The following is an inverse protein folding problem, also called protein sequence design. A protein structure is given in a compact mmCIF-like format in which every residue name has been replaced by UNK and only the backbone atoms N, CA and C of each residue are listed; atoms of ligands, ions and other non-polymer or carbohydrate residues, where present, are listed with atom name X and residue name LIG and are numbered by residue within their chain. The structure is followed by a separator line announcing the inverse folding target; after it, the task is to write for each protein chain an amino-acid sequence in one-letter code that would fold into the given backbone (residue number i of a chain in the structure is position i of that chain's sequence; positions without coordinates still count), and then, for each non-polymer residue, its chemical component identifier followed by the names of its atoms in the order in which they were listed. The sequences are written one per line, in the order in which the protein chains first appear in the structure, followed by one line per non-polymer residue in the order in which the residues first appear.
data_IF_930164385294
#
_entry.id   IF_930164385294
#
_cell.length_a   1.000
_cell.length_b   1.000
_cell.length_c   1.000
_cell.angle_alpha   90.00
_cell.angle_beta   90.00
_cell.angle_gamma   90.00
#
_symmetry.space_group_name_H-M   'P 1'
#
loop_
_entity.id
_entity.type
_entity.pdbx_description
1 polymer ?
#
# COMPACT_ATOMS: atom_id res chain seq x y z
N UNK A 1 -8.03 16.30 -3.69
CA UNK A 1 -6.44 15.64 -3.37
C UNK A 1 -5.73 15.86 -4.84
N UNK A 2 -4.86 15.90 -4.72
CA UNK A 2 -4.18 16.03 -6.55
C UNK A 2 -3.97 14.85 -7.39
N UNK A 3 -4.77 13.52 -7.60
CA UNK A 3 -5.21 12.34 -8.13
C UNK A 3 -6.33 12.56 -8.63
N UNK A 4 -6.93 13.87 -7.70
CA UNK A 4 -8.85 14.15 -8.44
C UNK A 4 -8.63 15.18 -9.34
N UNK A 5 -7.50 15.84 -9.81
CA UNK A 5 -7.31 16.98 -10.53
C UNK A 5 -6.93 16.52 -12.15
N UNK A 6 -7.47 17.01 -13.12
CA UNK A 6 -7.28 15.70 -14.64
C UNK A 6 -5.78 16.71 -14.48
N UNK A 7 -5.05 17.69 -14.53
CA UNK A 7 -3.78 18.03 -14.45
C UNK A 7 -3.04 17.01 -13.29
N UNK A 8 -3.51 16.52 -12.76
CA UNK A 8 -2.64 15.29 -11.39
C UNK A 8 -2.64 14.67 -12.00
N UNK A 9 -3.77 13.99 -12.54
CA UNK A 9 -3.94 12.18 -13.11
C UNK A 9 -3.44 12.32 -14.34
N UNK A 10 -2.78 13.49 -15.30
CA UNK A 10 -2.40 13.55 -16.60
C UNK A 10 -0.81 12.90 -16.31
N UNK A 11 -0.31 14.06 -15.21
CA UNK A 11 1.38 13.89 -14.73
C UNK A 11 1.17 12.61 -13.88
N UNK A 12 0.42 12.23 -13.28
CA UNK A 12 0.66 10.64 -12.67
C UNK A 12 0.61 9.87 -13.97
N UNK A 13 0.00 9.73 -14.33
CA UNK A 13 0.22 8.74 -15.84
C UNK A 13 1.26 8.74 -16.55
N UNK A 14 1.70 10.14 -17.00
CA UNK A 14 3.27 10.13 -17.35
C UNK A 14 4.18 9.93 -16.77
N UNK A 15 4.64 10.27 -15.47
CA UNK A 15 5.59 9.70 -14.44
C UNK A 15 5.60 7.94 -14.54
N UNK A 16 4.67 7.49 -14.30
CA UNK A 16 4.28 5.51 -14.29
C UNK A 16 4.82 5.28 -15.37
N UNK A 17 4.25 5.89 -16.93
CA UNK A 17 5.07 5.44 -17.85
C UNK A 17 6.35 5.59 -18.25
N UNK A 18 6.66 6.80 -18.02
CA UNK A 18 7.87 7.14 -18.27
C UNK A 18 9.20 7.02 -17.09
N UNK A 19 8.55 6.72 -15.68
CA UNK A 19 9.60 6.60 -14.80
C UNK A 19 10.91 5.73 -15.15
N UNK A 20 10.29 4.51 -15.56
CA UNK A 20 11.12 3.49 -15.66
C UNK A 20 11.98 3.67 -16.63
N UNK A 21 12.18 4.49 -17.59
CA UNK A 21 13.52 5.12 -18.41
C UNK A 21 14.16 6.09 -18.07
N UNK A 22 13.43 6.85 -17.01
CA UNK A 22 14.26 7.62 -16.16
C UNK A 22 15.08 7.51 -14.77
N UNK A 23 14.73 6.21 -14.82
CA UNK A 23 15.17 5.57 -13.50
C UNK A 23 14.47 6.60 -11.91
N UNK A 24 13.21 6.49 -12.28
CA UNK A 24 12.38 7.62 -11.05
C UNK A 24 11.23 6.50 -10.76
N UNK A 25 11.40 6.43 -9.26
CA UNK A 25 10.33 5.37 -8.61
C UNK A 25 9.47 6.79 -7.82
N UNK A 26 8.06 6.12 -8.02
CA UNK A 26 6.54 6.92 -8.17
C UNK A 26 5.85 6.00 -6.63
N UNK A 27 5.68 6.82 -5.43
CA UNK A 27 5.01 6.27 -4.46
C UNK A 27 4.26 7.27 -4.37
N UNK A 28 2.35 6.34 -4.65
CA UNK A 28 1.38 6.97 -4.10
C UNK A 28 0.52 6.80 -3.01
N UNK A 29 0.31 7.50 -1.82
CA UNK A 29 0.48 7.38 -1.07
C UNK A 29 -1.44 7.99 -0.51
N UNK A 30 -2.13 7.40 -0.38
CA UNK A 30 -3.81 7.83 -0.35
C UNK A 30 -4.24 6.76 1.22
N UNK A 31 -5.53 7.71 2.04
CA UNK A 31 -6.59 7.09 2.23
C UNK A 31 -7.12 6.69 2.21
N UNK A 32 -8.04 6.92 0.70
CA UNK A 32 -8.90 6.47 -0.04
C UNK A 32 -8.70 5.60 -1.34
N UNK A 33 -8.77 4.42 -1.32
CA UNK A 33 -8.58 3.35 -2.72
C UNK A 33 -9.22 4.24 -3.91
N UNK A 34 -10.39 4.77 -3.66
CA UNK A 34 -11.32 5.21 -4.78
C UNK A 34 -10.37 6.51 -5.81
N UNK A 35 -9.75 7.14 -4.65
CA UNK A 35 -8.55 8.23 -5.06
C UNK A 35 -7.71 7.81 -6.78
N UNK A 36 -7.30 6.68 -6.91
CA UNK A 36 -6.93 5.85 -7.51
C UNK A 36 -7.88 5.15 -8.94
N UNK A 37 -8.80 5.56 -8.96
CA UNK A 37 -9.87 5.52 -9.86
C UNK A 37 -9.40 4.91 -11.48
N UNK A 38 -8.04 5.69 -11.99
CA UNK A 38 -8.11 5.02 -13.21
C UNK A 38 -7.23 3.73 -13.99
N UNK A 39 -8.22 2.51 -14.26
CA UNK A 39 -7.15 1.54 -14.37
C UNK A 39 -5.89 1.33 -15.43
N UNK A 40 -5.81 2.16 -15.57
CA UNK A 40 -4.36 2.58 -16.30
C UNK A 40 -3.30 2.80 -15.45
N UNK A 41 -3.77 3.52 -14.16
CA UNK A 41 -2.52 3.27 -12.97
C UNK A 41 -2.97 2.15 -12.50
N UNK A 42 -3.96 1.36 -11.91
CA UNK A 42 -3.84 0.61 -11.26
C UNK A 42 -3.32 -0.72 -11.87
N UNK A 43 -3.10 -0.57 -13.16
CA UNK A 43 -2.67 -1.65 -14.08
C UNK A 43 -1.21 -1.80 -14.01
N UNK A 44 -0.30 -0.38 -13.76
CA UNK A 44 1.20 0.21 -14.26
C UNK A 44 1.30 -0.05 -12.71
N UNK A 45 0.77 -0.06 -11.26
CA UNK A 45 0.95 -0.15 -10.31
C UNK A 45 1.85 -1.85 -9.71
N UNK A 46 3.12 -1.75 -9.81
CA UNK A 46 3.86 -3.17 -9.42
C UNK A 46 3.53 -3.97 -7.71
N UNK A 47 3.73 -2.84 -7.05
CA UNK A 47 3.44 -3.13 -5.65
C UNK A 47 2.66 -2.11 -5.29
N UNK A 48 1.80 -3.15 -4.56
CA UNK A 48 0.65 -2.41 -3.45
C UNK A 48 0.34 -2.90 -2.16
N UNK A 49 0.32 -1.91 -1.29
CA UNK A 49 0.03 -2.21 0.35
C UNK A 49 -1.09 -1.23 0.45
N UNK A 50 -1.94 -2.33 1.10
CA UNK A 50 -2.99 -1.57 2.01
C UNK A 50 -3.12 -1.86 3.43
N UNK A 51 -3.25 -1.21 4.11
CA UNK A 51 -3.15 -1.46 5.44
C UNK A 51 -4.40 -1.22 6.34
N UNK A 52 -4.75 -1.89 7.24
CA UNK A 52 -6.18 -2.11 8.22
C UNK A 52 -6.95 -1.19 7.50
N UNK A 53 -8.20 -1.43 7.32
CA UNK A 53 -9.58 -0.85 7.31
C UNK A 53 -10.63 -1.29 7.62
N UNK A 54 -11.67 -0.63 8.00
CA UNK A 54 -12.87 -1.08 8.74
C UNK A 54 -14.08 -0.52 8.03
N UNK A 55 -14.01 0.44 7.44
CA UNK A 55 -14.60 0.81 6.35
C UNK A 55 -15.37 -0.28 5.30
N UNK A 56 -16.27 -0.91 5.15
CA UNK A 56 -16.71 -2.31 3.91
C UNK A 56 -16.55 -1.30 2.71
N UNK A 57 -16.81 -0.47 2.25
CA UNK A 57 -16.73 0.51 1.46
C UNK A 57 -15.07 0.09 0.80
N UNK A 58 -14.06 0.82 1.56
CA UNK A 58 -12.73 0.56 1.64
C UNK A 58 -12.30 -0.45 1.30
N UNK A 59 -12.88 -1.55 1.87
CA UNK A 59 -12.06 -2.77 1.98
C UNK A 59 -12.83 -3.73 0.78
N UNK A 60 -13.68 -3.23 0.20
CA UNK A 60 -14.21 -3.79 -1.45
C UNK A 60 -13.76 -3.23 -2.58
N UNK A 61 -13.40 -2.05 -2.22
CA UNK A 61 -12.71 -0.93 -3.41
C UNK A 61 -11.12 -1.81 -3.14
N UNK A 62 -10.18 -1.69 -2.36
CA UNK A 62 -9.18 -2.36 -1.92
C UNK A 62 -8.90 -3.82 -2.62
N UNK A 63 -9.54 -4.56 -1.94
CA UNK A 63 -9.76 -5.77 -2.69
C UNK A 63 -9.63 -5.86 -4.65
N UNK A 64 -10.74 -4.94 -4.91
CA UNK A 64 -10.33 -4.71 -6.36
C UNK A 64 -9.63 -4.43 -6.86
N UNK A 65 -9.06 -3.32 -5.94
CA UNK A 65 -7.67 -2.66 -6.75
C UNK A 65 -6.26 -3.47 -6.36
N UNK A 66 -6.77 -4.65 -5.63
CA UNK A 66 -5.57 -6.39 -6.17
C UNK A 66 -5.62 -7.03 -6.47
N UNK A 67 -7.35 -7.04 -7.78
CA UNK A 67 -7.69 -7.94 -8.00
C UNK A 67 -8.08 -9.11 -7.48
N UNK A 68 -8.23 -9.37 -6.10
CA UNK A 68 -8.62 -9.84 -5.17
C UNK A 68 -10.41 -10.05 -5.48
N UNK A 69 -11.20 -11.26 -5.10
CA UNK A 69 -12.25 -11.63 -4.77
C UNK A 69 -12.63 -10.50 -3.56
N UNK A 70 -13.47 -9.75 -3.80
CA UNK A 70 -14.05 -8.33 -2.97
C UNK A 70 -14.75 -9.04 -2.51
N UNK A 71 -15.93 -10.18 -2.67
CA UNK A 71 -17.63 -10.71 -1.92
C UNK A 71 -16.78 -11.66 -1.32
N UNK A 72 -15.62 -11.99 -1.26
CA UNK A 72 -14.90 -12.86 -0.19
C UNK A 72 -14.49 -12.55 1.01
N UNK A 73 -15.80 -13.34 2.06
CA UNK A 73 -15.24 -13.18 3.54
C UNK A 73 -14.07 -13.09 4.27
N UNK A 74 -13.51 -14.18 3.57
CA UNK A 74 -11.93 -14.51 4.35
C UNK A 74 -10.92 -13.44 3.91
N UNK A 75 -11.30 -12.61 2.58
CA UNK A 75 -10.22 -11.70 2.24
C UNK A 75 -10.76 -10.00 3.09
N UNK A 76 -12.09 -9.97 3.46
CA UNK A 76 -12.89 -9.11 3.95
C UNK A 76 -12.06 -8.72 5.23
N UNK A 77 -12.53 -10.20 5.71
CA UNK A 77 -11.67 -10.37 7.56
C UNK A 77 -10.33 -9.86 7.81
N UNK A 78 -9.25 -10.65 6.22
CA UNK A 78 -8.27 -10.27 6.87
C UNK A 78 -7.32 -9.08 6.83
N UNK A 79 -8.32 -7.90 6.00
CA UNK A 79 -8.01 -6.63 5.62
C UNK A 79 -8.41 -6.14 6.91
N UNK A 80 -9.69 -6.52 7.65
CA UNK A 80 -10.23 -6.01 8.63
C UNK A 80 -8.99 -5.82 10.38
N UNK A 81 -8.99 -7.28 10.12
CA UNK A 81 -8.23 -7.62 11.63
C UNK A 81 -6.78 -7.52 11.58
N UNK A 82 -6.21 -6.64 10.69
CA UNK A 82 -4.72 -6.38 10.07
C UNK A 82 -4.18 -5.63 11.76
N UNK A 83 -3.29 -5.97 12.40
CA UNK A 83 -2.72 -5.41 13.54
C UNK A 83 -1.65 -4.21 13.33
N UNK A 84 -1.18 -3.21 13.87
CA UNK A 84 -0.04 -2.25 14.16
C UNK A 84 1.05 -3.20 13.05
N UNK A 85 1.33 -2.06 11.84
CA UNK A 85 2.75 -2.20 11.13
C UNK A 85 2.29 -4.02 10.26
N UNK A 86 0.85 -4.50 10.18
CA UNK A 86 0.79 -5.25 9.75
C UNK A 86 0.09 -4.56 8.35
N UNK A 87 0.12 -4.94 7.10
CA UNK A 87 -0.32 -4.63 6.05
C UNK A 87 -0.54 -5.98 4.98
N UNK A 88 -1.48 -5.61 3.90
CA UNK A 88 -1.52 -6.80 3.15
C UNK A 88 -0.78 -6.03 1.72
N UNK A 89 0.02 -6.69 1.41
CA UNK A 89 0.82 -6.51 0.11
C UNK A 89 0.28 -7.53 -0.92
N UNK A 90 0.90 -7.02 -1.89
CA UNK A 90 0.98 -7.67 -3.77
C UNK A 90 2.42 -7.39 -4.24
N UNK A 91 2.83 -8.73 -4.49
CA UNK A 91 4.45 -8.36 -5.48
C UNK A 91 3.66 -7.81 -6.86
N UNK A 92 4.91 -7.99 -7.65
CA UNK A 92 5.00 -8.06 -8.97
C UNK A 92 4.66 -9.50 -9.62
N UNK A 93 4.41 -10.33 -9.17
CA UNK A 93 4.00 -11.57 -9.64
C UNK A 93 2.17 -11.61 -9.41
N UNK A 94 1.55 -10.96 -8.93
CA UNK A 94 0.23 -11.14 -8.44
C UNK A 94 0.20 -11.62 -7.40
N UNK A 95 1.16 -12.23 -6.46
CA UNK A 95 0.86 -12.63 -4.93
C UNK A 95 0.30 -11.96 -4.09
N UNK A 96 -1.02 -11.87 -3.70
CA UNK A 96 -1.21 -11.20 -2.22
C UNK A 96 -0.79 -12.54 -0.69
N UNK A 97 -0.48 -11.80 0.20
CA UNK A 97 -0.15 -12.19 1.55
C UNK A 97 0.10 -10.84 2.74
N UNK A 98 -0.18 -11.21 4.17
CA UNK A 98 -0.16 -10.41 5.13
C UNK A 98 1.86 -10.53 5.02
N UNK A 99 1.86 -9.40 5.32
CA UNK A 99 3.19 -8.77 5.97
C UNK A 99 3.63 -7.76 7.35
N UNK A 100 3.88 -7.79 7.90
CA UNK A 100 4.70 -7.44 9.00
C UNK A 100 5.93 -5.98 8.77
N UNK A 101 5.72 -5.77 9.03
CA UNK A 101 6.48 -4.07 9.02
C UNK A 101 7.00 -3.79 10.30
N UNK A 102 8.69 -3.90 10.58
CA UNK A 102 9.23 -3.79 11.59
C UNK A 102 10.25 -2.76 11.52
N UNK A 103 9.92 -1.27 11.79
CA UNK A 103 11.00 -0.48 12.28
C UNK A 103 12.22 -0.63 13.28
N UNK A 104 12.11 -1.94 13.63
CA UNK A 104 13.07 -2.02 13.97
C UNK A 104 14.73 -1.76 14.10
N UNK A 105 15.45 -2.16 12.79
CA UNK A 105 16.94 -2.20 12.34
C UNK A 105 17.05 -0.20 12.43
N UNK A 106 15.88 0.60 12.06
CA UNK A 106 15.82 1.81 12.17
C UNK A 106 15.84 2.26 13.92
N UNK A 107 15.22 1.81 14.59
CA UNK A 107 15.13 2.25 15.51
C UNK A 107 16.18 1.79 16.73
N UNK A 108 17.30 0.88 16.47
CA UNK A 108 17.99 0.30 17.25
C UNK A 108 19.53 0.74 16.33
N UNK A 109 19.56 1.24 15.22
CA UNK A 109 20.63 1.52 14.77
C UNK A 109 20.87 3.33 15.33
N UNK A 110 19.99 3.90 15.64
CA UNK A 110 20.04 5.31 16.15
C UNK A 110 20.61 5.43 17.84
N UNK A 111 22.17 6.23 17.50
CA UNK A 111 22.25 5.97 18.90
C UNK A 111 21.70 7.16 20.00
N UNK A 112 20.90 7.90 19.60
CA UNK A 112 19.98 8.52 20.88
C UNK A 112 18.89 7.98 21.32
N UNK A 113 18.61 6.53 20.76
CA UNK A 113 17.37 5.54 21.15
C UNK A 113 17.73 4.72 22.45
N UNK A 114 17.43 4.57 23.48
CA UNK A 114 17.80 3.98 24.43
C UNK A 114 17.98 2.21 24.15
N UNK A 115 18.26 1.76 24.55
CA UNK A 115 19.07 0.15 24.58
C UNK A 115 17.69 -0.89 25.20
N UNK A 116 16.61 -0.20 25.91
CA UNK A 116 15.38 -0.96 26.17
C UNK A 116 14.57 -0.93 25.41
N UNK A 117 14.44 -0.12 24.30
CA UNK A 117 13.88 -0.11 22.78
C UNK A 117 13.79 -1.46 22.41
N UNK A 118 15.30 -1.79 22.06
CA UNK A 118 15.93 -2.95 21.19
C UNK A 118 15.10 -4.20 21.88
N UNK A 119 15.64 -4.25 23.26
CA UNK A 119 15.68 -5.37 24.29
C UNK A 119 13.26 -5.83 24.48
N UNK A 120 13.18 -4.69 24.24
CA UNK A 120 11.63 -4.97 24.47
C UNK A 120 11.18 -5.83 23.32
N UNK A 121 11.55 -5.99 21.68
CA UNK A 121 11.16 -6.52 20.48
C UNK A 121 11.99 -7.68 20.73
N UNK A 122 12.95 -8.41 21.41
CA UNK A 122 13.12 -9.45 21.51
C UNK A 122 11.86 -10.49 22.47
#
# INVERSE_FOLDING_TARGET
TFLQVAQGKALSNKLIRAGRSMNAAVYFVTQNSGDVDDEKMKNNIGLKFAFRSTDIKEIKNTLEFFGVDKEDEGNQKRLRDLENGQCLFQDLYGRVGVIQIHLYSLTCSMPLIPDRQCRRKK
#
